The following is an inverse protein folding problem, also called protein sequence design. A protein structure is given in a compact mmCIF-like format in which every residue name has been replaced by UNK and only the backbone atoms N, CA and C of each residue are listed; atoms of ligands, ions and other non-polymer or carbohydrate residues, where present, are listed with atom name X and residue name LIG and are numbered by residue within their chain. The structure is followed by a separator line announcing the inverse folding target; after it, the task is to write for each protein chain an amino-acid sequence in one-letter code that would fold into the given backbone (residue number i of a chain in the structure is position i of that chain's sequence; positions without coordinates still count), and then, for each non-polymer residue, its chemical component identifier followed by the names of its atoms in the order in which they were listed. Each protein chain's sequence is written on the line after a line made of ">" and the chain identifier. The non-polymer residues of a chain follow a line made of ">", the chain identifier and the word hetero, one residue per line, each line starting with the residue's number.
data_IF_061515858743
#
_entry.id   IF_061515858743
#
_cell.length_a   1.000
_cell.length_b   1.000
_cell.length_c   1.000
_cell.angle_alpha   90.00
_cell.angle_beta   90.00
_cell.angle_gamma   90.00
#
_symmetry.space_group_name_H-M   'P 1'
#
loop_
_entity.id
_entity.type
_entity.pdbx_description
1 polymer ?
#
# COMPACT_ATOMS: atom_id res chain seq x y z
N UNK A 1 -42.06 64.70 -40.18
CA UNK A 1 -41.68 63.97 -38.89
C UNK A 1 -41.28 62.91 -39.06
N UNK A 2 -39.75 62.11 -39.08
CA UNK A 2 -39.43 60.89 -39.48
C UNK A 2 -39.83 60.09 -37.92
N UNK A 3 -39.11 58.86 -37.52
CA UNK A 3 -39.33 58.36 -36.20
C UNK A 3 -37.95 58.15 -36.32
N UNK A 4 -37.17 57.84 -35.08
CA UNK A 4 -35.63 58.44 -34.62
C UNK A 4 -35.66 56.37 -34.96
N UNK A 5 -34.84 56.39 -35.97
CA UNK A 5 -33.76 55.15 -35.90
C UNK A 5 -33.32 54.84 -34.66
N UNK A 6 -33.41 53.74 -33.80
CA UNK A 6 -33.20 53.81 -32.52
C UNK A 6 -31.85 52.29 -33.24
N UNK A 7 -30.54 52.68 -33.47
CA UNK A 7 -29.51 51.75 -33.43
C UNK A 7 -29.24 50.66 -32.20
N UNK A 8 -29.96 50.03 -32.52
CA UNK A 8 -29.43 48.56 -31.47
C UNK A 8 -28.17 48.36 -31.40
N UNK A 9 -27.10 49.04 -30.51
CA UNK A 9 -25.94 49.02 -30.17
C UNK A 9 -25.46 47.35 -30.11
N UNK A 10 -25.06 46.72 -31.23
CA UNK A 10 -24.44 45.37 -31.10
C UNK A 10 -23.22 45.58 -29.57
N UNK A 11 -23.27 45.50 -28.49
CA UNK A 11 -22.73 44.58 -27.46
C UNK A 11 -21.99 43.31 -28.10
N UNK A 12 -20.64 43.72 -28.44
CA UNK A 12 -19.42 42.62 -28.81
C UNK A 12 -19.12 42.02 -27.29
N UNK A 13 -19.99 40.65 -26.99
CA UNK A 13 -19.82 39.67 -25.69
C UNK A 13 -18.46 40.00 -25.60
N UNK A 14 -17.78 40.09 -24.80
CA UNK A 14 -16.37 39.59 -24.87
C UNK A 14 -16.17 38.36 -24.86
N UNK A 15 -15.16 37.98 -25.87
CA UNK A 15 -14.96 36.62 -26.29
C UNK A 15 -14.68 35.88 -25.10
N UNK A 16 -15.13 34.59 -25.21
CA UNK A 16 -15.06 33.63 -23.89
C UNK A 16 -14.30 32.62 -24.00
N UNK A 17 -13.16 33.87 -23.40
CA UNK A 17 -11.69 33.04 -23.16
C UNK A 17 -11.23 31.47 -22.94
N UNK A 18 -12.86 31.39 -21.65
CA UNK A 18 -12.58 29.89 -21.17
C UNK A 18 -12.97 28.69 -22.18
N UNK A 19 -13.94 29.08 -23.22
CA UNK A 19 -14.38 28.12 -24.12
C UNK A 19 -13.17 28.22 -25.22
N UNK A 20 -12.47 29.37 -25.54
CA UNK A 20 -10.95 29.34 -26.55
C UNK A 20 -10.07 29.07 -26.11
N UNK A 21 -9.46 28.35 -24.51
CA UNK A 21 -8.18 27.68 -24.57
C UNK A 21 -8.39 26.26 -25.44
N UNK A 22 -6.89 26.11 -25.95
CA UNK A 22 -6.27 25.33 -26.65
C UNK A 22 -6.12 24.03 -25.47
N UNK A 23 -6.46 22.96 -26.49
CA UNK A 23 -6.82 21.50 -25.54
C UNK A 23 -5.17 21.16 -24.74
N UNK A 24 -4.38 21.45 -25.05
CA UNK A 24 -3.64 21.49 -24.46
C UNK A 24 -3.26 21.93 -23.11
N UNK A 25 -4.14 23.50 -22.64
CA UNK A 25 -3.69 24.35 -21.96
C UNK A 25 -5.01 23.79 -20.46
N UNK A 26 -5.96 23.26 -21.14
CA UNK A 26 -7.23 22.82 -20.62
C UNK A 26 -6.65 21.28 -19.97
N UNK A 27 -5.96 20.30 -20.93
CA UNK A 27 -4.97 18.79 -19.65
C UNK A 27 -4.44 19.47 -18.74
N UNK A 28 -3.76 21.05 -19.11
CA UNK A 28 -2.32 20.82 -17.57
C UNK A 28 -3.57 21.56 -16.68
N UNK A 29 -4.36 22.19 -16.97
CA UNK A 29 -5.73 22.78 -15.82
C UNK A 29 -6.59 21.38 -15.32
N UNK A 30 -6.72 20.76 -16.25
CA UNK A 30 -6.97 19.35 -15.75
C UNK A 30 -6.38 18.24 -14.53
N UNK A 31 -5.16 18.39 -15.08
CA UNK A 31 -3.85 17.50 -14.08
C UNK A 31 -4.35 17.95 -12.99
N UNK A 32 -3.77 19.39 -13.03
CA UNK A 32 -3.51 20.58 -11.52
C UNK A 32 -4.78 20.10 -10.54
N UNK A 33 -6.09 19.82 -11.56
CA UNK A 33 -7.42 19.67 -10.11
C UNK A 33 -7.46 18.52 -9.64
N UNK A 34 -8.11 18.46 -8.38
CA UNK A 34 -9.18 16.68 -7.85
C UNK A 34 -9.66 16.52 -9.24
N UNK A 35 -9.76 15.18 -9.29
CA UNK A 35 -10.21 14.38 -10.29
C UNK A 35 -11.93 15.14 -9.91
N UNK A 36 -12.50 14.91 -8.98
CA UNK A 36 -14.47 15.34 -9.00
C UNK A 36 -13.78 17.09 -9.79
N UNK A 37 -12.95 18.26 -9.21
CA UNK A 37 -13.34 19.47 -9.42
C UNK A 37 -12.62 19.13 -11.32
N UNK A 38 -11.89 18.47 -11.38
CA UNK A 38 -11.66 18.04 -12.90
C UNK A 38 -13.50 17.66 -13.43
N UNK A 39 -14.12 17.09 -13.20
CA UNK A 39 -15.09 16.85 -13.69
C UNK A 39 -16.21 18.04 -13.85
N UNK A 40 -16.32 19.06 -12.66
CA UNK A 40 -17.25 20.06 -12.61
C UNK A 40 -16.67 20.97 -13.77
N UNK A 41 -15.63 21.37 -14.26
CA UNK A 41 -15.04 22.12 -15.22
C UNK A 41 -16.03 21.75 -16.81
N UNK A 42 -16.70 20.22 -16.61
CA UNK A 42 -17.28 20.03 -17.89
C UNK A 42 -18.92 21.16 -18.09
N UNK A 43 -19.60 21.62 -16.73
CA UNK A 43 -20.56 22.61 -16.91
C UNK A 43 -19.85 23.89 -17.47
N UNK A 44 -18.62 24.19 -17.98
CA UNK A 44 -18.39 25.38 -18.55
C UNK A 44 -18.13 25.55 -19.77
N UNK A 45 -17.78 24.65 -20.49
CA UNK A 45 -18.70 24.89 -22.14
C UNK A 45 -18.72 23.10 -22.76
N UNK A 46 -19.03 22.97 -24.27
CA UNK A 46 -19.38 22.42 -24.88
C UNK A 46 -18.03 21.38 -24.98
N UNK A 47 -16.75 22.50 -25.07
CA UNK A 47 -15.50 21.90 -25.37
C UNK A 47 -15.06 21.12 -24.15
N UNK A 48 -15.33 22.01 -22.91
CA UNK A 48 -14.83 21.39 -21.90
C UNK A 48 -15.45 19.91 -21.26
N UNK A 49 -16.64 19.37 -21.49
CA UNK A 49 -17.68 18.52 -20.97
C UNK A 49 -17.13 17.12 -21.30
N UNK A 50 -16.21 16.61 -22.35
CA UNK A 50 -15.36 15.40 -21.98
C UNK A 50 -13.98 15.45 -22.48
N UNK A 51 -13.07 16.57 -21.53
CA UNK A 51 -12.09 16.70 -21.97
C UNK A 51 -11.45 15.83 -20.66
N UNK A 52 -11.65 15.94 -19.43
CA UNK A 52 -11.74 14.63 -18.29
C UNK A 52 -11.03 13.32 -18.08
N UNK A 53 -12.41 13.33 -19.38
CA UNK A 53 -12.20 11.94 -20.27
C UNK A 53 -10.96 11.28 -20.99
N UNK A 54 -9.62 12.07 -21.12
CA UNK A 54 -8.35 11.33 -20.94
C UNK A 54 -7.72 11.46 -20.16
N UNK A 55 -7.96 12.02 -18.73
CA UNK A 55 -6.98 11.84 -17.90
C UNK A 55 -6.20 10.12 -17.44
N UNK A 56 -5.01 10.36 -17.46
CA UNK A 56 -4.76 8.90 -17.41
C UNK A 56 -4.57 8.55 -15.63
N UNK A 57 -4.75 9.45 -14.94
CA UNK A 57 -4.70 9.24 -13.28
C UNK A 57 -6.38 9.66 -12.57
N UNK A 58 -6.34 9.03 -12.31
CA UNK A 58 -8.19 8.77 -11.16
C UNK A 58 -8.08 8.46 -10.23
N UNK A 59 -7.86 9.47 -9.09
CA UNK A 59 -8.82 8.86 -7.93
C UNK A 59 -9.88 8.94 -7.55
N UNK A 60 -10.94 7.88 -7.15
CA UNK A 60 -12.29 7.95 -6.42
C UNK A 60 -12.10 7.85 -5.43
N UNK A 61 -12.73 8.72 -4.15
CA UNK A 61 -12.66 8.44 -2.90
C UNK A 61 -13.62 9.61 -2.81
N UNK A 62 -14.08 9.56 -1.08
CA UNK A 62 -15.44 9.81 -1.02
C UNK A 62 -15.88 10.99 -0.71
N UNK A 63 -14.93 12.18 -0.88
CA UNK A 63 -15.21 13.50 -1.59
C UNK A 63 -16.43 13.41 -2.52
N UNK A 64 -16.32 12.03 -3.38
CA UNK A 64 -17.33 11.81 -4.79
C UNK A 64 -18.32 11.80 -3.89
N UNK A 65 -18.91 11.01 -2.76
CA UNK A 65 -20.69 10.76 -2.59
C UNK A 65 -20.85 11.21 -0.98
N UNK A 66 -19.64 11.69 -0.58
CA UNK A 66 -20.23 12.61 1.15
C UNK A 66 -21.36 13.68 0.90
N UNK A 67 -21.37 14.82 0.17
CA UNK A 67 -22.08 15.62 -0.40
C UNK A 67 -23.14 15.80 -1.05
N UNK A 68 -24.14 14.84 -0.82
CA UNK A 68 -25.48 14.96 -0.82
C UNK A 68 -26.29 13.67 -0.19
N UNK A 69 -26.94 14.35 0.61
CA UNK A 69 -27.40 13.68 2.20
C UNK A 69 -28.58 12.33 1.34
N UNK A 70 -29.21 12.31 0.15
CA UNK A 70 -30.48 12.26 -0.74
C UNK A 70 -30.60 10.64 -1.40
N UNK A 71 -28.77 10.45 -1.00
CA UNK A 71 -28.68 9.69 -2.24
C UNK A 71 -26.99 8.58 -1.50
N UNK A 72 -27.46 7.30 -1.47
CA UNK A 72 -26.80 5.63 -0.92
C UNK A 72 -25.30 6.41 -1.71
N UNK A 73 -24.18 6.34 -0.66
CA UNK A 73 -23.13 6.72 -1.18
C UNK A 73 -22.66 5.18 -2.42
N UNK A 74 -22.99 3.88 -2.02
CA UNK A 74 -22.99 2.99 -3.27
C UNK A 74 -23.47 3.04 -4.48
N UNK A 75 -24.82 3.94 -4.30
CA UNK A 75 -25.47 3.93 -5.82
C UNK A 75 -24.76 4.92 -6.73
N UNK A 76 -24.27 5.50 -6.11
CA UNK A 76 -23.82 7.12 -6.26
C UNK A 76 -22.08 6.36 -7.20
N UNK A 77 -21.53 5.50 -6.21
CA UNK A 77 -20.05 5.16 -7.09
C UNK A 77 -20.71 4.35 -8.11
N UNK A 78 -21.31 3.43 -8.35
CA UNK A 78 -21.86 2.50 -9.52
C UNK A 78 -22.36 3.65 -10.60
N UNK A 79 -22.95 4.65 -10.22
CA UNK A 79 -22.99 5.68 -11.56
C UNK A 79 -21.87 6.29 -11.78
N UNK A 80 -20.95 6.34 -10.76
CA UNK A 80 -19.81 7.13 -11.33
C UNK A 80 -18.94 6.17 -12.06
N UNK A 81 -18.68 4.78 -11.90
CA UNK A 81 -18.07 3.35 -12.54
C UNK A 81 -18.63 3.70 -13.59
N UNK A 82 -20.09 3.52 -13.60
CA UNK A 82 -20.40 3.31 -15.48
C UNK A 82 -20.23 4.58 -16.44
N UNK A 83 -20.51 5.90 -15.67
CA UNK A 83 -20.15 6.63 -16.65
C UNK A 83 -18.29 6.66 -16.66
N UNK A 84 -17.27 6.02 -16.20
CA UNK A 84 -15.86 6.19 -16.22
C UNK A 84 -15.46 5.03 -17.35
N UNK A 85 -16.72 3.79 -16.93
CA UNK A 85 -16.43 2.66 -18.65
C UNK A 85 -16.93 3.19 -19.57
N UNK A 86 -18.04 4.06 -20.04
CA UNK A 86 -18.82 4.66 -21.19
C UNK A 86 -17.79 5.96 -21.46
N UNK A 87 -17.17 6.23 -21.18
CA UNK A 87 -17.02 7.76 -20.95
C UNK A 87 -15.68 7.72 -21.61
N UNK A 88 -14.86 7.18 -20.13
CA UNK A 88 -12.98 7.59 -20.68
C UNK A 88 -12.55 7.11 -21.83
N UNK A 89 -11.86 7.91 -22.51
CA UNK A 89 -10.57 7.58 -23.63
C UNK A 89 -9.42 7.77 -23.37
N UNK A 90 -8.66 6.21 -23.50
CA UNK A 90 -7.45 6.37 -23.15
C UNK A 90 -6.99 5.33 -22.76
N UNK A 91 -5.54 5.51 -22.23
CA UNK A 91 -5.04 4.79 -20.98
C UNK A 91 -4.98 5.58 -19.63
N UNK A 92 -5.48 4.88 -18.80
CA UNK A 92 -5.71 5.09 -17.22
C UNK A 92 -4.25 4.33 -16.56
N UNK A 93 -3.29 5.12 -16.25
CA UNK A 93 -2.22 4.65 -15.65
C UNK A 93 -1.79 4.61 -14.53
N UNK A 94 -2.47 5.48 -13.67
CA UNK A 94 -2.70 5.35 -12.16
C UNK A 94 -4.11 5.73 -11.84
N UNK A 95 -4.28 4.42 -10.74
CA UNK A 95 -5.89 4.19 -10.05
C UNK A 95 -5.82 4.65 -8.78
N UNK A 96 -6.51 5.04 -8.10
CA UNK A 96 -6.57 4.96 -6.64
C UNK A 96 -8.32 5.15 -6.83
N UNK A 97 -8.74 3.97 -5.47
CA UNK A 97 -10.07 3.82 -5.36
C UNK A 97 -9.66 3.72 -3.88
N UNK A 98 -10.70 4.67 -3.04
CA UNK A 98 -10.41 4.39 -1.89
C UNK A 98 -12.03 4.89 -1.23
N UNK A 99 -12.43 3.93 -0.86
CA UNK A 99 -13.85 3.10 -0.15
C UNK A 99 -14.17 2.63 1.15
N UNK A 100 -13.02 2.97 1.58
CA UNK A 100 -12.94 1.96 3.39
C UNK A 100 -13.90 2.44 4.35
N UNK A 101 -14.95 3.51 3.95
CA UNK A 101 -16.23 3.84 4.92
C UNK A 101 -17.23 3.78 4.28
N UNK A 102 -17.31 3.27 2.99
CA UNK A 102 -18.51 2.59 2.41
C UNK A 102 -18.87 1.29 2.78
N UNK A 103 -20.35 0.98 3.38
CA UNK A 103 -21.06 0.07 4.13
C UNK A 103 -20.93 -1.25 3.51
N UNK A 104 -21.26 -0.91 2.13
CA UNK A 104 -21.15 -2.37 1.15
C UNK A 104 -19.97 -1.99 -0.17
N UNK A 105 -19.29 -3.29 -0.27
CA UNK A 105 -18.11 -3.72 -1.52
C UNK A 105 -18.68 -3.35 -2.64
N UNK A 106 -19.29 -2.23 -4.04
CA UNK A 106 -19.40 -2.51 -5.10
C UNK A 106 -18.81 -3.26 -5.80
N UNK A 107 -19.53 -3.95 -6.65
CA UNK A 107 -19.02 -4.37 -7.96
C UNK A 107 -17.71 -4.05 -8.76
N UNK A 108 -16.55 -4.08 -8.48
CA UNK A 108 -15.26 -4.00 -9.39
C UNK A 108 -14.69 -4.41 -10.41
N UNK A 109 -15.25 -5.61 -10.69
CA UNK A 109 -14.21 -6.59 -11.58
C UNK A 109 -14.61 -5.91 -12.82
N UNK A 110 -15.25 -5.70 -13.42
CA UNK A 110 -15.31 -4.95 -14.85
C UNK A 110 -14.79 -3.90 -15.03
N UNK A 111 -14.28 -3.13 -13.90
CA UNK A 111 -13.47 -1.80 -14.13
C UNK A 111 -12.19 -2.35 -13.92
N UNK A 112 -11.93 -3.09 -13.12
CA UNK A 112 -10.41 -4.25 -12.86
C UNK A 112 -9.87 -4.40 -14.29
N UNK A 113 -10.66 -5.12 -14.69
CA UNK A 113 -10.95 -5.50 -16.06
C UNK A 113 -10.27 -4.58 -17.59
N UNK A 114 -11.32 -3.34 -17.44
CA UNK A 114 -11.01 -2.23 -17.84
C UNK A 114 -9.47 -1.38 -17.78
N UNK A 115 -9.34 -1.20 -16.30
CA UNK A 115 -7.34 -1.14 -16.45
C UNK A 115 -6.45 -1.87 -16.84
N UNK A 116 -6.90 -3.07 -17.12
CA UNK A 116 -5.12 -4.40 -17.02
C UNK A 116 -4.19 -4.14 -18.19
N UNK A 117 -4.46 -3.47 -19.18
CA UNK A 117 -3.41 -2.89 -20.04
C UNK A 117 -2.19 -2.35 -20.22
N UNK A 118 -2.63 -0.92 -19.01
CA UNK A 118 -2.34 0.45 -19.11
C UNK A 118 -1.77 0.43 -17.46
N UNK A 119 -2.46 -0.05 -16.62
CA UNK A 119 -2.40 0.33 -15.49
C UNK A 119 -0.92 0.07 -15.10
N UNK A 120 -0.35 1.04 -14.50
CA UNK A 120 1.16 0.86 -13.79
C UNK A 120 1.28 1.34 -12.24
N UNK A 121 0.36 1.97 -11.92
CA UNK A 121 -0.42 2.68 -10.05
C UNK A 121 -1.27 1.86 -9.91
N UNK A 122 -1.91 0.86 -8.88
CA UNK A 122 -2.93 0.72 -8.93
C UNK A 122 -3.23 0.54 -7.10
N UNK A 123 -3.92 1.36 -6.61
CA UNK A 123 -4.28 1.47 -5.08
C UNK A 123 -5.57 1.35 -4.51
N UNK A 124 -6.08 -0.04 -4.08
CA UNK A 124 -7.38 -0.56 -3.77
C UNK A 124 -7.41 -0.29 -2.40
N UNK A 125 -8.05 0.39 -1.74
CA UNK A 125 -8.39 0.29 -0.21
C UNK A 125 -9.84 0.51 -0.38
N UNK A 126 -10.62 -0.65 -0.38
CA UNK A 126 -11.30 -1.80 0.20
C UNK A 126 -12.20 -1.49 1.71
N UNK A 127 -13.40 -1.64 1.91
CA UNK A 127 -13.97 -1.61 3.45
C UNK A 127 -13.40 -3.05 4.13
N UNK A 128 -13.19 -2.83 5.43
CA UNK A 128 -12.65 -4.29 6.29
C UNK A 128 -13.48 -5.38 6.54
N UNK A 129 -14.58 -4.86 6.37
CA UNK A 129 -15.49 -5.59 6.59
C UNK A 129 -16.05 -7.19 6.25
N UNK A 130 -15.87 -7.23 4.91
CA UNK A 130 -15.67 -8.63 3.96
C UNK A 130 -14.25 -8.26 3.12
N UNK A 131 -13.47 -9.26 2.70
CA UNK A 131 -12.62 -9.08 1.87
C UNK A 131 -12.51 -9.33 0.32
N UNK A 132 -12.32 -8.64 0.00
CA UNK A 132 -12.52 -8.79 -1.58
C UNK A 132 -11.65 -9.68 -2.34
N UNK A 133 -12.00 -10.59 -3.00
CA UNK A 133 -11.39 -11.93 -3.74
C UNK A 133 -10.89 -11.40 -4.95
N UNK A 134 -9.72 -11.11 -5.15
CA UNK A 134 -9.37 -10.31 -7.03
C UNK A 134 -9.63 -11.15 -7.58
N UNK A 135 -10.29 -10.64 -8.85
CA UNK A 135 -10.12 -11.16 -10.09
C UNK A 135 -8.61 -11.54 -10.89
N UNK A 136 -8.90 -12.66 -11.64
CA UNK A 136 -7.67 -12.93 -11.67
C UNK A 136 -6.77 -12.09 -12.87
N UNK A 137 -7.80 -11.19 -13.48
CA UNK A 137 -7.65 -9.78 -14.27
C UNK A 137 -6.47 -9.50 -13.93
N UNK A 138 -6.08 -8.76 -12.49
CA UNK A 138 -5.36 -8.02 -11.93
C UNK A 138 -3.99 -8.65 -12.40
N UNK A 139 -3.82 -9.62 -11.92
CA UNK A 139 -2.55 -10.74 -12.68
C UNK A 139 -2.02 -10.56 -13.58
N UNK A 140 -2.82 -9.97 -14.77
CA UNK A 140 -2.57 -9.62 -16.05
C UNK A 140 -1.86 -8.41 -16.02
N UNK A 141 -1.59 -8.10 -15.58
CA UNK A 141 -1.18 -6.42 -15.33
C UNK A 141 0.54 -5.91 -15.14
N UNK A 142 0.87 -6.61 -16.86
CA UNK A 142 2.19 -6.41 -16.91
C UNK A 142 2.57 -4.95 -16.77
N UNK A 143 2.36 -3.94 -16.89
CA UNK A 143 3.17 -2.77 -16.62
C UNK A 143 2.85 -2.34 -14.91
N UNK A 144 2.46 -2.95 -14.40
CA UNK A 144 2.35 -2.67 -12.98
C UNK A 144 3.84 -2.24 -12.33
N UNK A 145 3.81 -1.38 -11.26
CA UNK A 145 5.00 -0.93 -10.58
C UNK A 145 4.66 -0.94 -9.52
N UNK A 146 3.59 -0.02 -9.38
CA UNK A 146 3.14 0.40 -7.87
C UNK A 146 1.94 -0.90 -7.53
N UNK A 147 1.79 -1.32 -6.50
CA UNK A 147 0.45 -2.00 -6.21
C UNK A 147 0.05 -1.99 -4.74
N UNK A 148 -0.66 -1.45 -4.22
CA UNK A 148 -1.39 -1.34 -2.48
C UNK A 148 -2.47 -1.76 -2.80
N UNK A 149 -2.95 -2.84 -2.01
CA UNK A 149 -4.00 -3.31 -1.99
C UNK A 149 -4.40 -3.76 -0.21
N UNK A 150 -5.31 -3.25 0.13
CA UNK A 150 -6.16 -3.09 1.53
C UNK A 150 -7.13 -4.18 1.34
N UNK A 151 -7.84 -4.98 2.39
CA UNK A 151 -8.66 -5.48 2.71
C UNK A 151 -8.96 -6.52 1.44
N UNK A 152 -8.10 -7.07 0.68
CA UNK A 152 -8.22 -7.88 -0.10
C UNK A 152 -7.87 -9.61 -0.14
N UNK A 153 -8.58 -10.53 -1.18
CA UNK A 153 -8.21 -11.85 -0.73
C UNK A 153 -7.57 -12.24 -2.08
N UNK A 154 -5.62 -12.62 -2.25
CA UNK A 154 -5.31 -12.63 -3.11
C UNK A 154 -5.31 -14.34 -2.95
N UNK A 155 -6.05 -14.54 -4.56
CA UNK A 155 -5.46 -16.03 -5.07
C UNK A 155 -5.09 -16.14 -6.95
N UNK A 156 -3.62 -16.09 -6.80
CA UNK A 156 -3.41 -16.15 -8.13
C UNK A 156 -3.51 -16.98 -8.84
N UNK A 157 -3.73 -17.50 -10.56
CA UNK A 157 -3.59 -18.25 -10.94
C UNK A 157 -2.19 -19.02 -11.42
N UNK A 158 -2.60 -20.47 -11.52
CA UNK A 158 -1.32 -21.19 -11.78
C UNK A 158 -0.44 -20.72 -12.97
N UNK A 159 -1.22 -20.10 -13.69
CA UNK A 159 0.35 -19.24 -14.93
C UNK A 159 -0.22 -18.14 -14.70
N UNK A 160 -0.12 -17.74 -13.52
CA UNK A 160 0.37 -16.40 -12.93
C UNK A 160 2.09 -16.47 -13.46
N UNK A 161 2.46 -15.56 -14.48
CA UNK A 161 3.96 -15.22 -14.66
C UNK A 161 4.68 -14.49 -13.77
N UNK A 162 3.95 -13.37 -12.83
CA UNK A 162 4.82 -12.59 -12.61
C UNK A 162 4.49 -10.98 -12.55
N UNK A 163 4.78 -10.19 -11.90
CA UNK A 163 5.09 -9.25 -12.06
C UNK A 163 5.92 -8.05 -12.49
N UNK A 164 6.79 -8.85 -13.67
CA UNK A 164 8.24 -8.19 -14.26
C UNK A 164 8.73 -6.95 -13.92
N UNK A 165 7.86 -6.03 -13.72
CA UNK A 165 7.95 -4.15 -13.33
C UNK A 165 7.81 -3.81 -12.45
N UNK A 166 7.10 -4.78 -11.34
CA UNK A 166 6.78 -4.26 -10.00
C UNK A 166 8.19 -3.79 -9.18
N UNK A 167 8.00 -2.43 -8.54
CA UNK A 167 8.95 -2.08 -7.86
C UNK A 167 8.30 -1.99 -6.39
N UNK A 168 6.85 -1.73 -6.16
CA UNK A 168 6.90 -1.80 -4.79
C UNK A 168 5.91 -2.35 -5.05
N UNK A 169 5.17 -2.86 -3.44
CA UNK A 169 3.81 -4.07 -3.30
C UNK A 169 3.91 -3.68 -1.80
N UNK A 170 2.33 -3.46 -1.70
CA UNK A 170 1.94 -2.81 -0.48
C UNK A 170 0.41 -4.01 0.05
N UNK A 171 0.80 -4.31 0.92
CA UNK A 171 -0.92 -5.03 1.26
C UNK A 171 -1.06 -5.39 2.38
N UNK A 172 -2.63 -4.69 2.65
CA UNK A 172 -2.94 -4.82 4.04
C UNK A 172 -4.00 -5.07 4.65
N UNK A 173 -3.94 -5.83 5.61
CA UNK A 173 -5.36 -6.28 5.64
C UNK A 173 -5.84 -7.15 4.55
N UNK A 174 -4.25 -8.50 4.08
CA UNK A 174 -4.97 -8.78 2.75
C UNK A 174 -4.75 -10.61 3.66
N UNK A 175 -5.93 -11.57 3.30
CA UNK A 175 -5.76 -12.78 3.21
C UNK A 175 -5.18 -13.63 2.35
N UNK A 176 -4.58 -14.24 2.44
CA UNK A 176 -3.52 -14.75 1.32
C UNK A 176 -2.35 -16.12 2.47
N UNK A 177 -2.32 -17.55 1.85
CA UNK A 177 -1.81 -18.39 2.33
C UNK A 177 0.14 -18.07 1.96
N UNK A 178 0.54 -18.12 3.85
CA UNK A 178 1.88 -18.26 3.07
C UNK A 178 2.58 -18.64 1.88
N UNK A 179 2.39 -19.83 1.03
CA UNK A 179 2.77 -20.70 -0.31
C UNK A 179 2.41 -19.57 -1.24
N UNK A 180 1.33 -18.94 -1.44
CA UNK A 180 1.02 -17.61 -2.29
C UNK A 180 1.38 -16.33 -1.97
N UNK A 181 1.22 -16.03 -1.14
CA UNK A 181 2.52 -14.93 -1.10
C UNK A 181 3.91 -14.75 -1.09
N UNK A 182 4.77 -16.04 -0.78
CA UNK A 182 5.94 -16.43 -1.47
C UNK A 182 6.25 -16.58 -2.62
N UNK A 183 5.16 -16.97 -3.59
CA UNK A 183 4.80 -17.10 -5.14
C UNK A 183 4.54 -15.94 -5.94
N UNK A 184 3.92 -15.25 -5.01
CA UNK A 184 3.49 -13.35 -5.69
C UNK A 184 4.93 -13.10 -5.89
N UNK A 185 5.72 -13.15 -3.88
CA UNK A 185 6.91 -11.95 -4.04
C UNK A 185 8.43 -12.57 -4.74
N UNK A 186 8.25 -14.10 -5.18
CA UNK A 186 9.58 -14.36 -6.02
C UNK A 186 9.40 -14.17 -7.36
N UNK A 187 7.85 -13.67 -8.15
CA UNK A 187 7.73 -13.32 -9.38
C UNK A 187 7.91 -11.86 -9.52
N UNK A 188 8.15 -11.04 -8.94
CA UNK A 188 8.83 -10.19 -8.77
C UNK A 188 9.75 -9.51 -8.99
N UNK A 189 10.79 -9.43 -9.72
CA UNK A 189 12.47 -9.69 -10.16
C UNK A 189 12.68 -7.78 -9.82
N UNK A 190 11.94 -7.34 -9.67
CA UNK A 190 12.34 -5.79 -9.71
C UNK A 190 12.08 -5.00 -8.33
N UNK A 191 11.41 -5.73 -6.93
CA UNK A 191 10.74 -4.95 -6.34
C UNK A 191 11.83 -4.63 -5.19
N UNK A 192 11.77 -3.39 -5.04
CA UNK A 192 12.63 -2.69 -4.35
C UNK A 192 11.81 -2.19 -3.00
N UNK A 193 10.39 -2.56 -2.65
CA UNK A 193 9.63 -2.14 -1.66
C UNK A 193 8.43 -3.19 -1.09
N UNK A 194 8.41 -3.66 -0.11
CA UNK A 194 7.55 -4.63 0.41
C UNK A 194 7.02 -4.18 1.99
N UNK A 195 5.30 -3.86 2.00
CA UNK A 195 4.65 -3.93 2.85
C UNK A 195 3.98 -4.99 3.13
N UNK A 196 4.02 -5.18 4.30
CA UNK A 196 2.78 -7.06 4.46
C UNK A 196 2.57 -6.35 5.63
N UNK A 197 1.01 -6.17 5.70
CA UNK A 197 0.22 -5.89 7.25
C UNK A 197 -0.86 -6.83 7.05
N UNK A 198 -0.76 -7.85 8.04
CA UNK A 198 -1.67 -8.46 8.21
C UNK A 198 -2.56 -8.54 9.40
N UNK A 199 -3.84 -9.45 9.32
CA UNK A 199 -4.63 -9.59 10.48
C UNK A 199 -4.93 -11.08 10.99
N UNK A 200 -4.45 -11.66 9.95
CA UNK A 200 -4.38 -13.42 10.04
C UNK A 200 -3.35 -13.74 10.69
N UNK A 201 -3.07 -14.58 11.41
CA UNK A 201 -1.91 -15.59 11.45
C UNK A 201 -1.52 -16.05 10.44
N UNK A 202 0.33 -15.94 10.12
CA UNK A 202 0.57 -16.61 9.15
C UNK A 202 1.93 -17.80 9.35
N UNK A 203 2.06 -18.31 9.48
CA UNK A 203 2.95 -19.49 9.42
C UNK A 203 4.20 -19.27 8.74
N UNK A 204 5.36 -19.84 8.33
CA UNK A 204 6.45 -19.46 7.91
C UNK A 204 6.37 -18.73 6.59
N UNK A 205 7.05 -17.89 6.21
CA UNK A 205 7.51 -16.82 5.54
C UNK A 205 8.91 -16.66 4.96
N UNK A 206 9.20 -17.39 3.57
CA UNK A 206 10.43 -17.31 3.20
C UNK A 206 10.26 -16.15 2.21
N UNK A 207 10.74 -15.06 2.12
CA UNK A 207 11.47 -13.79 0.90
C UNK A 207 12.52 -13.98 0.15
N UNK A 208 12.47 -14.19 -1.01
CA UNK A 208 13.40 -14.05 -2.34
C UNK A 208 12.93 -13.20 -2.95
N UNK A 209 13.68 -12.02 -3.19
CA UNK A 209 13.71 -10.74 -3.47
C UNK A 209 14.97 -9.72 -3.79
N UNK A 210 15.60 -9.64 -4.79
CA UNK A 210 17.09 -9.43 -4.75
C UNK A 210 17.33 -8.38 -4.86
N UNK A 211 16.23 -7.41 -5.34
CA UNK A 211 16.20 -6.60 -5.30
C UNK A 211 15.66 -4.87 -4.64
N UNK A 212 15.43 -6.10 -3.35
CA UNK A 212 14.79 -5.42 -2.18
C UNK A 212 15.85 -4.44 -1.39
N UNK A 213 14.89 -3.19 -0.83
CA UNK A 213 15.67 -2.36 -0.05
C UNK A 213 14.76 -1.94 1.11
N UNK A 214 13.21 -1.93 0.95
CA UNK A 214 12.70 -1.71 1.86
C UNK A 214 11.57 -2.61 2.32
N UNK A 215 11.95 -3.25 3.75
CA UNK A 215 10.83 -4.30 3.76
C UNK A 215 10.15 -3.67 4.91
N UNK A 216 9.10 -3.76 5.25
CA UNK A 216 8.51 -3.45 6.34
C UNK A 216 6.98 -4.76 6.64
N UNK A 217 7.01 -5.49 7.85
CA UNK A 217 6.17 -6.54 8.53
C UNK A 217 5.13 -5.85 9.44
N UNK A 218 4.10 -5.88 9.84
CA UNK A 218 3.45 -5.65 10.67
C UNK A 218 2.13 -7.04 10.64
N UNK A 219 1.99 -7.42 11.94
CA UNK A 219 0.92 -8.13 12.12
C UNK A 219 2.10 -9.48 13.22
N UNK A 220 1.39 -10.75 12.75
CA UNK A 220 1.11 -12.00 13.81
C UNK A 220 1.79 -12.69 12.57
N UNK A 221 3.28 -13.42 13.00
CA UNK A 221 3.80 -14.39 12.36
C UNK A 221 4.54 -15.82 12.98
N UNK A 222 4.80 -16.80 12.71
CA UNK A 222 5.41 -17.63 13.00
C UNK A 222 6.74 -17.51 12.80
N UNK A 223 7.29 -17.34 11.57
CA UNK A 223 8.65 -17.28 11.42
C UNK A 223 8.76 -16.39 9.71
N UNK A 224 9.83 -16.10 9.86
CA UNK A 224 10.35 -15.28 8.74
C UNK A 224 11.35 -15.27 8.39
N UNK A 225 11.99 -15.43 6.90
CA UNK A 225 13.19 -16.05 6.49
C UNK A 225 13.18 -14.55 5.45
N UNK A 226 14.82 -14.36 5.45
CA UNK A 226 15.26 -13.18 4.42
C UNK A 226 16.43 -13.61 3.59
N UNK A 227 15.82 -14.90 3.01
CA UNK A 227 16.51 -15.35 1.99
C UNK A 227 17.67 -14.94 0.99
N UNK A 228 16.91 -14.12 0.51
CA UNK A 228 17.57 -13.59 -0.54
C UNK A 228 17.28 -12.19 -0.69
N UNK A 229 17.85 -11.00 0.05
CA UNK A 229 17.40 -9.89 0.30
C UNK A 229 19.13 -9.40 0.24
N UNK A 230 20.09 -9.18 -0.72
CA UNK A 230 21.45 -8.35 -0.13
C UNK A 230 21.48 -6.63 -0.01
N UNK A 231 20.33 -6.43 -0.78
CA UNK A 231 20.48 -4.82 -1.15
C UNK A 231 19.46 -4.24 0.05
N UNK A 232 18.69 -5.06 1.30
CA UNK A 232 17.92 -4.82 2.17
C UNK A 232 18.56 -3.58 2.82
N UNK A 233 18.09 -2.45 3.18
CA UNK A 233 18.82 -1.20 3.50
C UNK A 233 18.24 -1.04 4.98
N UNK A 234 16.75 -0.84 4.64
CA UNK A 234 15.61 -0.66 5.71
C UNK A 234 14.61 -1.99 5.92
N UNK A 235 14.85 -2.34 7.08
CA UNK A 235 13.69 -3.36 7.80
C UNK A 235 13.21 -2.92 9.22
N UNK A 236 11.71 -3.24 9.15
CA UNK A 236 10.97 -2.96 9.99
C UNK A 236 9.92 -4.68 10.37
N UNK A 237 9.94 -4.85 11.31
CA UNK A 237 9.49 -6.06 12.05
C UNK A 237 8.75 -5.83 13.34
N UNK A 238 7.30 -5.48 12.82
CA UNK A 238 6.18 -5.16 13.67
C UNK A 238 5.57 -6.40 14.18
N UNK A 239 4.92 -6.39 15.51
CA UNK A 239 4.20 -7.09 15.82
C UNK A 239 4.24 -8.69 16.72
N UNK A 240 3.10 -9.08 17.27
CA UNK A 240 3.99 -10.31 17.47
C UNK A 240 4.22 -11.85 16.96
N UNK A 241 4.81 -12.59 17.88
CA UNK A 241 5.76 -13.94 16.83
C UNK A 241 5.05 -14.86 18.10
N UNK A 242 3.63 -15.76 17.46
CA UNK A 242 2.83 -16.65 18.48
C UNK A 242 4.16 -17.75 18.63
N UNK A 243 5.33 -17.96 18.07
CA UNK A 243 6.06 -19.05 18.21
C UNK A 243 6.12 -20.18 19.40
N UNK A 244 5.91 -21.34 18.98
CA UNK A 244 6.40 -22.72 19.59
C UNK A 244 7.45 -22.89 19.64
N UNK A 245 8.57 -21.95 18.65
CA UNK A 245 9.83 -22.44 18.42
C UNK A 245 10.70 -20.79 18.57
N UNK A 246 12.05 -21.19 18.68
CA UNK A 246 12.99 -20.19 19.23
C UNK A 246 12.93 -18.85 17.58
N UNK A 247 13.21 -18.21 18.14
CA UNK A 247 13.86 -16.95 17.42
C UNK A 247 14.95 -17.01 16.61
N UNK A 248 15.46 -17.77 15.78
CA UNK A 248 16.71 -17.85 15.01
C UNK A 248 17.30 -16.38 14.00
N UNK A 249 17.80 -15.22 14.86
CA UNK A 249 18.45 -13.78 14.17
C UNK A 249 19.03 -14.28 12.69
N UNK A 250 19.95 -15.30 13.14
CA UNK A 250 21.15 -15.85 12.04
C UNK A 250 20.49 -15.66 10.92
N UNK A 251 19.29 -17.03 11.18
CA UNK A 251 18.65 -17.41 9.85
C UNK A 251 17.75 -15.93 9.10
N UNK A 252 16.90 -15.43 10.01
CA UNK A 252 16.45 -14.28 9.39
C UNK A 252 17.16 -13.47 8.65
N UNK A 253 18.69 -12.52 8.78
CA UNK A 253 19.35 -11.82 8.35
C UNK A 253 20.88 -12.22 7.98
N UNK A 254 20.81 -13.53 7.87
CA UNK A 254 21.97 -14.35 6.85
C UNK A 254 22.54 -13.52 5.66
N UNK A 255 21.41 -12.97 4.96
CA UNK A 255 21.50 -12.03 3.35
C UNK A 255 21.37 -11.10 3.68
N UNK A 256 21.32 -10.39 4.59
CA UNK A 256 21.02 -8.75 4.82
C UNK A 256 22.21 -8.20 5.06
N UNK A 257 23.09 -7.81 3.96
CA UNK A 257 24.71 -7.65 3.96
C UNK A 257 24.60 -5.89 4.12
N UNK A 258 23.51 -4.87 3.11
CA UNK A 258 23.33 -4.09 3.38
C UNK A 258 22.31 -2.87 4.54
N UNK A 259 22.24 -4.12 5.00
CA UNK A 259 20.84 -3.56 6.19
C UNK A 259 21.95 -2.49 7.29
N UNK A 260 21.36 -1.02 7.12
CA UNK A 260 21.39 0.13 8.01
C UNK A 260 20.24 0.43 9.01
N UNK A 261 19.30 0.24 8.76
CA UNK A 261 17.83 0.87 9.75
C UNK A 261 17.60 -0.79 10.26
N UNK A 262 17.39 -1.49 10.85
CA UNK A 262 16.53 -2.29 11.90
C UNK A 262 15.72 -1.70 12.69
N UNK A 263 14.06 -1.93 12.65
CA UNK A 263 13.38 -2.13 13.96
C UNK A 263 12.66 -3.07 13.80
N UNK A 264 12.67 -3.51 15.74
CA UNK A 264 12.07 -4.79 15.73
C UNK A 264 10.96 -4.26 17.27
N UNK A 265 9.82 -4.90 17.10
CA UNK A 265 8.59 -4.83 18.17
C UNK A 265 8.36 -6.37 18.79
N UNK A 266 8.99 -7.45 18.33
CA UNK A 266 8.50 -9.11 18.45
C UNK A 266 8.98 -9.62 20.04
N UNK A 267 9.24 -8.21 21.03
CA UNK A 267 9.57 -8.51 22.51
C UNK A 267 8.33 -8.32 23.21
N UNK A 268 7.69 -8.30 22.74
CA UNK A 268 5.96 -7.89 23.73
C UNK A 268 5.72 -8.94 24.06
N UNK A 269 5.87 -9.59 23.45
CA UNK A 269 5.01 -11.69 23.79
C UNK A 269 5.54 -12.33 24.58
N UNK A 270 5.09 -13.42 25.28
CA UNK A 270 5.50 -13.99 26.22
C UNK A 270 6.56 -15.11 25.55
N UNK A 271 7.31 -15.02 25.54
CA UNK A 271 8.64 -15.99 24.90
C UNK A 271 8.40 -17.23 25.47
N UNK A 272 8.20 -18.48 25.30
CA UNK A 272 8.64 -20.05 25.90
C UNK A 272 9.93 -19.98 25.76
N UNK A 273 10.68 -20.02 26.02
CA UNK A 273 12.41 -20.58 26.06
C UNK A 273 11.83 -22.16 26.04
N UNK A 274 11.82 -22.56 24.66
CA UNK A 274 12.88 -24.15 24.85
C UNK A 274 13.73 -24.53 26.04
N UNK A 275 13.75 -26.10 26.68
CA UNK A 275 14.17 -26.42 27.35
C UNK A 275 15.61 -26.36 27.35
N UNK A 276 16.37 -25.53 27.68
CA UNK A 276 18.22 -25.97 27.21
C UNK A 276 18.27 -25.06 26.04
N UNK A 277 17.37 -24.09 25.78
CA UNK A 277 18.34 -23.20 24.98
C UNK A 277 18.74 -22.10 25.06
N UNK A 278 20.33 -21.90 24.45
CA UNK A 278 20.66 -21.20 24.71
C UNK A 278 21.09 -20.07 23.81
N UNK A 279 20.27 -18.83 23.64
CA UNK A 279 20.45 -17.65 23.22
C UNK A 279 21.97 -17.30 22.52
N UNK A 280 22.15 -17.40 21.72
CA UNK A 280 23.73 -17.23 21.42
C UNK A 280 24.30 -15.71 21.62
N UNK A 281 25.59 -15.76 21.80
CA UNK A 281 26.22 -14.61 22.20
C UNK A 281 26.24 -13.15 21.00
N UNK A 282 26.33 -13.79 19.94
CA UNK A 282 26.46 -12.79 18.56
C UNK A 282 25.78 -13.72 17.99
N UNK A 283 25.69 -13.23 16.77
CA UNK A 283 25.46 -13.74 15.58
C UNK A 283 26.45 -14.09 15.02
N UNK A 284 26.47 -15.03 13.83
CA UNK A 284 27.89 -15.70 13.36
C UNK A 284 28.59 -14.34 12.30
N UNK A 285 27.64 -13.48 11.82
CA UNK A 285 28.40 -12.21 10.99
C UNK A 285 28.01 -11.41 11.83
N UNK A 286 28.45 -9.64 11.09
CA UNK A 286 27.94 -8.59 11.43
C UNK A 286 27.18 -8.24 10.47
N UNK A 287 26.02 -7.31 11.27
CA UNK A 287 25.32 -6.48 10.17
C UNK A 287 25.80 -5.25 10.76
N UNK A 288 25.46 -4.48 9.35
CA UNK A 288 25.59 -2.60 9.19
C UNK A 288 24.53 -1.82 9.97
N UNK A 289 24.34 -2.28 10.98
CA UNK A 289 23.06 -1.46 11.32
C UNK A 289 23.78 -0.03 11.98
N UNK A 290 23.26 0.76 11.28
CA UNK A 290 23.44 1.96 11.95
C UNK A 290 22.04 2.69 13.09
N UNK A 291 21.26 2.23 12.55
CA UNK A 291 19.70 2.38 13.23
C UNK A 291 19.50 1.63 13.64
N UNK A 292 19.11 0.96 15.13
CA UNK A 292 18.14 0.31 15.83
C UNK A 292 17.24 0.78 17.01
N UNK A 293 15.85 0.19 16.24
CA UNK A 293 14.62 1.01 17.01
C UNK A 293 14.65 -0.18 17.50
N UNK A 294 14.06 -0.18 19.31
CA UNK A 294 13.45 -1.36 19.50
C UNK A 294 12.26 -0.49 20.17
N UNK A 295 11.14 -1.44 19.74
CA UNK A 295 9.75 -0.68 20.01
C UNK A 295 9.49 -1.82 21.07
N UNK A 296 8.17 -1.47 21.79
CA UNK A 296 7.69 -1.74 23.08
C UNK A 296 8.27 -3.21 24.02
N UNK A 297 9.33 -2.82 24.21
CA UNK A 297 10.30 -3.63 24.89
C UNK A 297 9.48 -3.94 26.70
N UNK A 298 9.46 -5.08 26.98
CA UNK A 298 9.65 -5.22 28.38
C UNK A 298 10.70 -6.18 28.87
N UNK A 299 11.14 -5.42 29.98
CA UNK A 299 12.68 -5.37 30.61
C UNK A 299 12.56 -6.71 31.91
N UNK A 300 11.57 -6.79 31.64
CA UNK A 300 11.33 -7.94 32.93
C UNK A 300 11.88 -9.54 32.90
N UNK A 301 11.96 -9.47 31.41
CA UNK A 301 12.18 -11.38 31.21
C UNK A 301 13.59 -11.47 30.63
N UNK A 302 14.10 -12.12 31.33
CA UNK A 302 16.00 -12.19 30.95
C UNK A 302 16.82 -12.86 29.92
N UNK A 303 15.77 -13.27 28.96
CA UNK A 303 15.37 -14.31 27.57
C UNK A 303 15.51 -13.29 26.81
N UNK A 304 14.67 -12.11 26.92
CA UNK A 304 14.14 -11.39 25.76
C UNK A 304 15.54 -10.25 25.41
N UNK A 305 16.13 -9.76 27.02
CA UNK A 305 17.33 -9.22 26.96
C UNK A 305 18.24 -10.13 26.14
N UNK A 306 18.81 -11.21 26.45
CA UNK A 306 19.34 -11.72 25.84
C UNK A 306 19.55 -12.13 24.25
N UNK A 307 18.29 -12.12 23.59
CA UNK A 307 18.09 -11.41 22.09
C UNK A 307 18.96 -10.37 22.10
N UNK A 308 18.61 -9.07 22.52
CA UNK A 308 18.96 -7.84 22.32
C UNK A 308 19.97 -7.52 22.68
N UNK A 309 20.95 -8.26 23.34
CA UNK A 309 22.05 -8.49 23.66
C UNK A 309 23.19 -8.86 22.63
N UNK A 310 22.54 -10.19 22.06
CA UNK A 310 23.15 -11.10 20.78
C UNK A 310 22.92 -9.95 19.78
N UNK A 311 22.03 -9.11 19.51
CA UNK A 311 22.07 -8.29 17.72
C UNK A 311 22.53 -7.34 18.11
N UNK A 312 23.14 -6.34 19.59
CA UNK A 312 23.90 -5.12 19.86
C UNK A 312 24.98 -5.54 19.54
N UNK A 313 25.69 -6.87 20.08
CA UNK A 313 26.86 -7.37 19.67
C UNK A 313 27.07 -7.35 18.62
N UNK A 314 26.12 -7.78 17.60
CA UNK A 314 26.63 -7.87 16.24
C UNK A 314 26.67 -6.31 15.08
N UNK A 315 26.02 -5.51 15.41
CA UNK A 315 25.99 -4.11 15.23
C UNK A 315 27.49 -3.34 15.37
N UNK A 316 28.35 -3.77 14.39
CA UNK A 316 29.98 -3.03 15.07
C UNK A 316 29.96 -1.07 14.65
N UNK A 317 28.13 -0.89 13.80
CA UNK A 317 28.78 0.58 13.15
C UNK A 317 27.35 1.03 14.11
N UNK A 318 26.75 0.86 14.95
CA UNK A 318 25.78 1.12 15.28
C UNK A 318 26.20 2.47 15.92
N UNK A 319 25.12 3.58 15.22
CA UNK A 319 25.20 4.81 15.63
C UNK A 319 24.08 5.43 16.31
N UNK A 320 23.01 5.32 16.69
CA UNK A 320 21.83 5.48 17.42
C UNK A 320 20.80 3.78 17.59
N UNK A 321 20.31 4.33 18.53
CA UNK A 321 19.48 3.13 19.50
C UNK A 321 18.51 4.12 20.23
N UNK A 322 17.10 3.61 20.16
CA UNK A 322 16.10 4.26 20.23
C UNK A 322 15.17 2.82 20.87
N UNK A 323 15.33 3.25 22.40
CA UNK A 323 14.39 2.15 22.67
C UNK A 323 13.19 2.59 23.71
N UNK A 324 11.97 2.07 22.96
CA UNK A 324 10.70 2.42 24.00
C UNK A 324 10.21 0.78 24.36
N UNK A 325 10.45 1.55 26.13
CA UNK A 325 9.84 0.62 27.02
C UNK A 325 8.81 0.79 27.14
N UNK A 326 7.57 -0.48 27.26
CA UNK A 326 6.47 -0.31 27.94
C UNK A 326 6.64 -0.48 29.28
N UNK A 327 6.52 0.88 30.01
CA UNK A 327 5.63 0.70 30.88
C UNK A 327 4.49 0.34 31.35
N UNK A 328 4.81 -1.16 31.89
CA UNK A 328 3.87 -2.00 33.20
C UNK A 328 3.77 -1.04 33.83
N UNK A 329 2.81 -0.09 33.97
CA UNK A 329 1.91 0.24 35.43
C UNK A 329 1.70 -0.68 35.86
N UNK A 330 1.68 -1.87 36.39
CA UNK A 330 0.93 -2.31 37.24
C UNK A 330 0.27 -1.72 38.34
N UNK A 331 -1.01 -1.54 37.85
CA UNK A 331 -2.00 -1.23 38.92
C UNK A 331 -2.50 -2.32 39.59
N UNK A 332 -1.41 -2.07 40.80
CA UNK A 332 -1.80 -3.08 41.87
C UNK A 332 -2.92 -2.34 42.76
N UNK A 333 -3.75 -2.72 42.38
CA UNK A 333 -5.42 -2.95 43.45
C UNK A 333 -5.08 -3.29 44.31
N UNK A 334 -4.21 -2.56 45.42
CA UNK A 334 -4.92 -2.23 47.25
C UNK A 334 -6.03 -2.76 47.47
N UNK A 335 -6.19 -4.05 47.22
CA UNK A 335 -7.18 -4.58 48.86
C UNK A 335 -6.56 -4.48 50.02
#
# INVERSE_FOLDING_TARGET
>A
MMPPTGRECCQSLMPDIISNLPHNVIDVILILLPFKDAVRTSVLSKKWRYHWCRRTELTLDESLWKQREDLNPTVRFREIISQLLTLHEGPITKFTLDIVHLKRLPEIDDFIYFLRNHIQDLVLRLPLRKQYALPSTLFTCSQLRHLNLHSCSIYHPSAFEGFDKLISLELCGVSTSSELLESLISHCPLLEQLELSTSEDLDMIEINAPMLRFFSFTGNISSIYLKNVPRLVEAFLLGDIEQTESLDFAKIFESCSALEQLSLDFLSSEFVAEEGYKVPKRLPFNLNVRRFDLLDISLVESYKLSHILCLLRSFPYLEYLEMQVCSALTFFNLI
#
